data_IF_095534920132
#
_entry.id   IF_095534920132
#
_cell.length_a   1.000
_cell.length_b   1.000
_cell.length_c   1.000
_cell.angle_alpha   90.00
_cell.angle_beta   90.00
_cell.angle_gamma   90.00
#
_symmetry.space_group_name_H-M   'P 1'
#
loop_
_entity.id
_entity.type
_entity.pdbx_description
1 polymer ?
#
# COMPACT_ATOMS: atom_id res chain seq x y z
N UNK A 1 6.54 14.87 11.90
CA UNK A 1 5.12 13.89 11.09
C UNK A 1 3.78 14.42 11.47
N UNK A 2 3.43 14.71 13.04
CA UNK A 2 2.68 15.22 13.72
C UNK A 2 1.74 16.57 12.69
N UNK A 3 2.71 17.33 12.60
CA UNK A 3 2.02 18.46 12.03
C UNK A 3 0.89 18.51 10.59
N UNK A 4 1.75 17.31 9.83
CA UNK A 4 0.56 17.18 8.84
C UNK A 4 -0.76 16.48 8.93
N UNK A 5 -0.35 15.01 9.69
CA UNK A 5 -1.93 14.86 10.67
C UNK A 5 -3.00 15.70 11.44
N UNK A 6 -2.44 16.19 12.69
CA UNK A 6 -2.80 17.57 13.06
C UNK A 6 -3.94 18.52 11.83
N UNK A 7 -3.09 18.91 11.36
CA UNK A 7 -3.59 19.86 10.00
C UNK A 7 -4.58 19.20 8.88
N UNK A 8 -4.67 17.83 8.69
CA UNK A 8 -5.73 16.91 7.88
C UNK A 8 -6.92 16.83 9.23
N UNK A 9 -6.50 16.78 10.26
CA UNK A 9 -7.67 16.77 11.20
C UNK A 9 -8.59 17.90 11.19
N UNK A 10 -7.56 19.44 11.55
CA UNK A 10 -7.80 20.61 11.35
C UNK A 10 -8.75 20.92 9.96
N UNK A 11 -8.47 20.17 8.86
CA UNK A 11 -9.21 20.95 7.85
C UNK A 11 -10.54 19.88 7.61
N UNK A 12 -10.87 19.05 8.58
CA UNK A 12 -11.59 17.97 7.90
C UNK A 12 -11.59 17.10 6.99
N UNK A 13 -10.46 16.73 6.99
CA UNK A 13 -9.68 15.24 6.34
C UNK A 13 -10.29 14.37 6.51
N UNK A 14 -11.47 13.58 6.69
CA UNK A 14 -12.22 12.69 7.66
C UNK A 14 -13.40 11.85 6.63
N UNK A 15 -13.39 12.10 5.35
CA UNK A 15 -13.97 10.82 4.17
C UNK A 15 -13.27 9.86 3.98
N UNK A 16 -13.79 8.92 3.89
CA UNK A 16 -12.99 7.65 3.18
C UNK A 16 -12.85 7.26 2.15
N UNK A 17 -11.47 8.19 1.51
CA UNK A 17 -11.27 8.06 0.25
C UNK A 17 -10.97 5.84 -0.52
N UNK A 18 -11.75 5.34 -1.42
CA UNK A 18 -11.06 4.39 -1.82
C UNK A 18 -10.86 4.21 -3.71
N UNK A 19 -9.83 4.08 -3.64
CA UNK A 19 -8.31 3.27 -2.99
C UNK A 19 -7.39 3.72 -2.27
N UNK A 20 -7.52 5.10 -1.82
CA UNK A 20 -6.56 6.08 -1.35
C UNK A 20 -7.01 7.45 -1.97
N UNK A 21 -6.51 8.43 -1.22
CA UNK A 21 -6.68 9.90 -1.88
C UNK A 21 -5.57 10.20 -3.37
N UNK A 22 -6.01 10.46 -3.99
CA UNK A 22 -5.07 10.69 -5.36
C UNK A 22 -3.93 11.41 -4.82
N UNK A 23 -3.80 12.72 -4.20
CA UNK A 23 -2.30 13.00 -3.80
C UNK A 23 -1.37 12.29 -2.85
N UNK A 24 -1.93 10.97 -1.95
CA UNK A 24 -1.19 9.74 -2.13
C UNK A 24 -0.55 9.23 -2.64
N UNK A 25 -1.42 8.92 -3.82
CA UNK A 25 -1.19 7.51 -4.31
C UNK A 25 -0.24 7.81 -5.91
N UNK A 26 -0.20 9.56 -6.09
CA UNK A 26 0.52 9.70 -7.23
C UNK A 26 1.87 10.20 -6.46
N UNK A 27 1.87 10.68 -4.96
CA UNK A 27 3.59 10.48 -3.86
C UNK A 27 3.67 9.08 -4.10
N UNK A 28 3.36 7.92 -3.77
CA UNK A 28 3.65 7.23 -3.94
C UNK A 28 4.57 6.63 -5.08
N UNK A 29 4.00 6.65 -6.69
CA UNK A 29 4.17 7.00 -7.74
C UNK A 29 5.28 7.49 -8.25
N UNK A 30 5.57 8.98 -7.61
CA UNK A 30 6.86 9.60 -8.32
C UNK A 30 7.66 8.87 -7.18
N UNK A 31 7.42 8.75 -5.56
CA UNK A 31 8.84 8.02 -4.83
C UNK A 31 9.39 6.65 -5.73
N UNK A 32 7.81 5.83 -6.43
CA UNK A 32 8.76 4.85 -6.59
C UNK A 32 9.77 5.21 -7.81
N UNK A 33 9.27 6.08 -8.91
CA UNK A 33 10.30 6.63 -9.87
C UNK A 33 11.54 7.28 -9.36
N UNK A 34 11.47 7.85 -8.43
CA UNK A 34 12.96 8.75 -7.75
C UNK A 34 13.81 7.36 -7.04
N UNK A 35 13.33 6.56 -6.32
CA UNK A 35 13.90 5.84 -5.81
C UNK A 35 14.21 4.00 -6.39
N UNK A 36 13.66 4.08 -7.64
CA UNK A 36 13.54 2.62 -8.03
C UNK A 36 13.20 2.56 -9.54
N UNK A 37 13.62 3.60 -10.21
CA UNK A 37 13.05 3.93 -11.84
C UNK A 37 12.07 3.61 -11.95
N UNK A 38 11.11 3.18 -11.38
CA UNK A 38 9.56 2.25 -11.78
C UNK A 38 8.46 4.08 -11.89
N UNK A 39 8.32 3.45 -13.05
CA UNK A 39 6.84 4.03 -13.50
C UNK A 39 5.44 3.33 -13.10
N UNK A 40 5.35 4.03 -12.24
CA UNK A 40 3.59 3.08 -11.75
C UNK A 40 2.85 4.45 -12.17
N UNK A 41 1.69 3.55 -12.91
CA UNK A 41 0.73 4.89 -12.76
C UNK A 41 -0.25 4.54 -11.34
N UNK A 42 -0.11 5.78 -10.99
CA UNK A 42 -1.08 6.07 -9.68
C UNK A 42 -2.57 5.72 -9.77
N UNK A 43 -3.25 4.94 -10.83
CA UNK A 43 -4.81 4.63 -10.98
C UNK A 43 -4.21 3.31 -10.55
N UNK A 44 -2.81 2.12 -10.43
CA UNK A 44 -2.55 1.01 -10.07
C UNK A 44 -2.35 0.87 -8.43
N UNK A 45 -2.07 2.20 -7.78
CA UNK A 45 -1.58 1.87 -6.14
C UNK A 45 -3.52 2.66 -5.83
N UNK A 46 -3.34 1.34 -4.45
CA UNK A 46 -3.69 1.06 -3.98
C UNK A 46 -3.18 1.62 -2.35
N UNK A 47 -3.78 2.07 -1.51
CA UNK A 47 -3.58 2.30 0.01
C UNK A 47 -4.02 1.55 0.99
N UNK A 48 -3.45 0.74 1.95
CA UNK A 48 -4.23 -0.20 2.70
C UNK A 48 -3.43 0.41 4.70
N UNK A 49 -4.34 -0.03 5.21
CA UNK A 49 -3.77 0.13 6.60
C UNK A 49 -2.34 -1.14 7.01
N UNK A 50 -1.38 -0.24 5.90
CA UNK A 50 0.03 -0.76 6.47
C UNK A 50 0.49 -1.97 5.56
N UNK A 51 1.28 -2.58 6.03
CA UNK A 51 2.16 -3.77 4.95
C UNK A 51 1.69 -4.72 5.28
N UNK A 52 0.95 -5.36 6.36
CA UNK A 52 0.47 -6.80 6.82
C UNK A 52 -1.01 -7.35 5.70
N UNK A 53 -1.85 -5.85 5.97
CA UNK A 53 -3.16 -5.92 4.98
C UNK A 53 -2.71 -6.01 3.61
N UNK A 54 -1.85 -5.07 3.37
CA UNK A 54 -2.12 -4.88 1.44
C UNK A 54 -1.15 -6.16 1.23
N UNK A 55 -0.51 -6.98 1.72
CA UNK A 55 0.09 -8.57 1.92
C UNK A 55 -0.86 -9.69 1.54
N UNK A 56 -1.70 -9.54 2.71
CA UNK A 56 -2.74 -10.52 2.95
C UNK A 56 -3.65 -9.98 1.44
N UNK A 57 -4.53 -8.91 1.10
CA UNK A 57 -5.25 -8.70 0.12
C UNK A 57 -4.32 -9.38 -1.17
N UNK A 58 -3.34 -9.02 -1.14
CA UNK A 58 -2.83 -10.05 -2.30
C UNK A 58 -2.43 -10.98 -2.81
N UNK A 59 -2.15 -11.84 -1.92
CA UNK A 59 -2.50 -13.02 -1.65
C UNK A 59 -3.94 -13.28 -1.65
N UNK A 60 -4.71 -12.91 -1.42
CA UNK A 60 -6.25 -13.45 -1.60
C UNK A 60 -6.72 -12.67 -2.65
N UNK A 61 -6.35 -11.88 -3.46
CA UNK A 61 -6.68 -11.24 -4.66
C UNK A 61 -5.82 -12.50 -5.64
N UNK A 62 -4.65 -12.69 -5.96
CA UNK A 62 -3.81 -13.71 -6.65
C UNK A 62 -3.80 -15.34 -6.71
N UNK A 63 -4.34 -15.95 -5.13
CA UNK A 63 -3.91 -17.07 -5.06
C UNK A 63 -5.09 -18.17 -5.21
N UNK A 64 -5.04 -18.92 -5.59
CA UNK A 64 -6.55 -20.14 -5.57
C UNK A 64 -6.20 -21.25 -4.70
N UNK A 65 -7.08 -21.44 -4.10
CA UNK A 65 -6.43 -23.59 -3.63
C UNK A 65 -6.22 -23.91 -4.56
N UNK A 66 -4.87 -24.87 -3.84
CA UNK A 66 -4.09 -25.49 -4.44
C UNK A 66 -2.75 -25.26 -4.89
N UNK A 67 -2.44 -23.41 -5.76
CA UNK A 67 -1.30 -23.03 -5.96
C UNK A 67 -0.22 -22.74 -4.73
N UNK A 68 0.73 -22.82 -4.87
CA UNK A 68 2.17 -22.67 -4.37
C UNK A 68 2.78 -20.96 -4.29
N UNK A 69 2.99 -21.20 -3.09
CA UNK A 69 3.28 -19.34 -2.99
C UNK A 69 5.13 -19.34 -2.49
N UNK A 70 5.73 -19.33 -3.53
CA UNK A 70 7.27 -19.44 -2.46
C UNK A 70 7.60 -18.01 -2.10
N UNK A 71 8.10 -18.28 -0.41
CA UNK A 71 8.43 -17.43 0.25
C UNK A 71 9.84 -17.98 0.36
N UNK A 72 11.37 -16.87 0.32
CA UNK A 72 12.12 -16.90 0.37
C UNK A 72 12.66 -17.12 1.81
N UNK A 73 13.85 -17.87 2.61
CA UNK A 73 14.09 -18.09 4.37
C UNK A 73 15.46 -16.84 4.24
N UNK A 74 15.45 -16.30 5.06
CA UNK A 74 14.56 -15.72 6.71
C UNK A 74 13.14 -14.73 5.60
N UNK A 75 12.27 -15.17 6.09
CA UNK A 75 11.07 -14.11 6.04
C UNK A 75 10.49 -13.29 6.94
N UNK A 76 10.05 -12.41 6.86
CA UNK A 76 8.85 -11.59 7.61
C UNK A 76 7.69 -12.22 8.11
N UNK A 77 7.88 -11.81 9.45
CA UNK A 77 6.87 -13.04 10.33
C UNK A 77 5.64 -12.89 9.49
N UNK A 78 4.75 -11.79 9.18
CA UNK A 78 3.20 -11.74 8.35
C UNK A 78 3.69 -13.02 7.12
N UNK A 79 4.49 -13.05 6.62
CA UNK A 79 4.37 -14.28 5.64
C UNK A 79 4.23 -15.35 6.47
N UNK A 80 4.47 -15.78 7.08
CA UNK A 80 4.32 -17.12 7.76
C UNK A 80 2.88 -17.52 8.47
N UNK A 81 1.97 -16.40 8.59
CA UNK A 81 0.99 -16.89 8.84
C UNK A 81 0.30 -16.68 7.32
#
# INVERSE_FOLDING_TARGET
MTTAAIQAIRDGFNQYPRPGHTRVRQAVADHQARFYDQHVDPDDVVVATGASEALGATVMALVEPGQEVIVSSPTSTCMRQ
#
